data_IF_910441058490
#
_entry.id   IF_910441058490
#
_cell.length_a   1.000
_cell.length_b   1.000
_cell.length_c   1.000
_cell.angle_alpha   90.00
_cell.angle_beta   90.00
_cell.angle_gamma   90.00
#
_symmetry.space_group_name_H-M   'P 1'
#
loop_
_entity.id
_entity.type
_entity.pdbx_description
1 polymer ?
#
# COMPACT_ATOMS: atom_id res chain seq x y z
N UNK A 1 15.76 -22.31 10.82
CA UNK A 1 14.87 -22.19 12.04
C UNK A 1 14.12 -21.81 12.20
N UNK A 2 12.65 -21.51 12.92
CA UNK A 2 11.72 -21.00 12.85
C UNK A 2 11.35 -19.83 12.41
N UNK A 3 12.38 -18.16 13.30
CA UNK A 3 12.47 -17.37 12.65
C UNK A 3 12.54 -16.50 11.46
N UNK A 4 13.71 -17.86 10.77
CA UNK A 4 13.85 -17.08 9.54
C UNK A 4 12.46 -18.02 8.45
N UNK A 5 11.87 -18.94 8.51
CA UNK A 5 10.22 -19.43 8.02
C UNK A 5 9.64 -18.31 8.32
N UNK A 6 9.61 -17.55 9.73
CA UNK A 6 8.53 -16.55 9.60
C UNK A 6 8.95 -15.14 8.55
N UNK A 7 10.08 -15.07 8.93
CA UNK A 7 10.45 -13.58 7.93
C UNK A 7 10.08 -13.90 7.00
N UNK A 8 10.74 -15.29 6.21
CA UNK A 8 10.54 -15.53 4.68
C UNK A 8 9.12 -15.44 4.19
N UNK A 9 8.51 -16.31 4.94
CA UNK A 9 6.69 -16.37 4.71
C UNK A 9 5.97 -15.24 4.67
N UNK A 10 6.37 -14.10 5.67
CA UNK A 10 5.88 -12.98 5.40
C UNK A 10 6.23 -11.93 4.97
N UNK A 11 7.62 -11.86 4.75
CA UNK A 11 8.35 -11.21 3.29
C UNK A 11 7.62 -11.39 1.94
N UNK A 12 7.31 -12.81 1.69
CA UNK A 12 6.58 -13.22 0.53
C UNK A 12 4.82 -12.59 0.57
N UNK A 13 4.38 -12.73 2.01
CA UNK A 13 2.67 -12.76 1.91
C UNK A 13 3.15 -10.63 1.19
N UNK A 14 3.83 -9.98 2.27
CA UNK A 14 3.70 -8.16 1.72
C UNK A 14 3.94 -7.98 0.34
N UNK A 15 5.16 -8.86 -0.17
CA UNK A 15 4.95 -8.73 -1.97
C UNK A 15 4.11 -9.36 -2.62
N UNK A 16 3.37 -10.40 -1.98
CA UNK A 16 2.17 -10.76 -3.19
C UNK A 16 0.76 -10.11 -2.48
N UNK A 17 0.28 -9.71 -1.09
CA UNK A 17 -0.39 -9.00 -1.38
C UNK A 17 -0.66 -7.68 -1.63
N UNK A 18 0.62 -6.65 -1.55
CA UNK A 18 0.80 -5.67 -1.88
C UNK A 18 0.89 -5.51 -3.61
N UNK A 19 0.99 -6.70 -4.06
CA UNK A 19 1.86 -6.33 -5.50
C UNK A 19 2.93 -5.59 -5.76
N UNK A 20 3.97 -6.22 -5.09
CA UNK A 20 5.34 -5.78 -4.65
C UNK A 20 6.43 -6.94 -5.26
N UNK A 21 7.16 -6.18 -5.94
CA UNK A 21 8.76 -7.14 -5.88
C UNK A 21 8.96 -7.37 -4.91
N UNK A 22 9.65 -8.91 -4.33
CA UNK A 22 10.15 -9.05 -3.18
C UNK A 22 12.31 -8.94 -3.17
N UNK A 23 12.47 -8.25 -2.57
CA UNK A 23 14.22 -8.42 -2.97
C UNK A 23 14.54 -9.61 -3.02
N UNK A 24 15.87 -9.59 -3.88
CA UNK A 24 16.91 -11.36 -3.90
C UNK A 24 17.01 -11.28 -2.80
N UNK A 25 17.25 -12.22 -1.64
CA UNK A 25 17.82 -12.54 -0.66
C UNK A 25 19.26 -12.56 -0.57
N UNK A 26 19.98 -12.04 0.85
CA UNK A 26 21.42 -12.25 1.19
C UNK A 26 22.69 -12.22 0.47
N UNK A 27 22.46 -11.93 -1.19
CA UNK A 27 24.01 -12.03 -1.60
C UNK A 27 24.63 -10.44 -2.07
N UNK A 28 23.23 -9.77 -2.31
CA UNK A 28 23.60 -8.00 -2.56
C UNK A 28 23.15 -7.14 -2.28
N UNK A 29 22.71 -7.23 -0.53
CA UNK A 29 22.04 -6.50 0.25
C UNK A 29 22.59 -4.55 -0.20
N UNK A 30 23.66 -4.37 -0.78
CA UNK A 30 23.94 -3.23 -1.02
C UNK A 30 23.62 -2.32 -1.79
N UNK A 31 22.83 -3.26 -2.72
CA UNK A 31 21.29 -2.18 -3.80
C UNK A 31 20.01 -2.16 -3.80
N UNK A 32 19.84 -3.67 -2.82
CA UNK A 32 18.15 -3.59 -2.65
C UNK A 32 18.10 -4.56 -1.12
N UNK A 33 17.99 -3.12 0.13
CA UNK A 33 17.77 -3.31 0.83
C UNK A 33 17.22 -3.80 1.95
N UNK A 34 15.77 -3.79 1.23
CA UNK A 34 14.22 -3.92 1.89
C UNK A 34 13.66 -5.27 1.55
N UNK A 35 12.44 -5.42 2.08
CA UNK A 35 11.67 -6.86 1.70
C UNK A 35 11.11 -6.50 0.68
N UNK A 36 10.11 -5.75 0.27
CA UNK A 36 9.16 -5.19 -0.45
C UNK A 36 9.33 -4.49 -1.07
N UNK A 37 9.48 -3.91 -2.33
CA UNK A 37 9.07 -2.82 -3.04
C UNK A 37 8.49 -2.66 -4.40
N UNK A 38 7.55 -1.77 -4.65
CA UNK A 38 6.52 -0.80 -5.69
C UNK A 38 8.14 -0.65 -6.62
N UNK A 39 8.02 0.18 -8.21
CA UNK A 39 8.74 0.85 -8.49
C UNK A 39 8.03 1.90 -8.75
N UNK A 40 8.48 3.23 -8.35
CA UNK A 40 7.89 4.39 -8.60
C UNK A 40 7.82 4.80 -9.35
N UNK A 41 8.35 4.31 -10.92
CA UNK A 41 8.13 5.14 -12.41
C UNK A 41 6.62 4.43 -12.51
N UNK A 42 6.28 3.19 -12.15
CA UNK A 42 5.23 2.18 -12.80
C UNK A 42 3.50 2.43 -11.37
N UNK A 43 3.86 3.16 -10.58
CA UNK A 43 2.98 3.31 -9.71
C UNK A 43 3.33 5.07 -8.96
N UNK A 44 2.30 6.05 -9.35
CA UNK A 44 2.32 7.11 -8.08
C UNK A 44 2.10 6.69 -6.65
N UNK A 45 1.96 5.64 -6.11
CA UNK A 45 1.93 5.17 -4.98
C UNK A 45 2.92 4.17 -4.28
N UNK A 46 4.20 4.50 -5.33
CA UNK A 46 5.31 3.42 -5.09
C UNK A 46 5.38 3.57 -3.38
N UNK A 47 5.70 2.25 -2.60
CA UNK A 47 5.94 1.57 -1.34
C UNK A 47 6.69 0.90 -1.14
N UNK A 48 8.05 0.78 -0.04
CA UNK A 48 8.84 -0.11 -0.15
C UNK A 48 8.83 -0.39 1.36
N UNK A 49 8.16 -1.55 1.94
CA UNK A 49 7.83 -2.08 2.65
C UNK A 49 9.19 -2.94 3.56
N UNK A 50 9.46 -2.78 4.81
CA UNK A 50 10.33 -3.81 5.72
C UNK A 50 9.23 -4.56 6.33
N UNK A 51 9.68 -5.92 6.24
CA UNK A 51 8.46 -6.81 7.10
C UNK A 51 9.40 -7.32 8.80
N UNK A 52 8.32 -7.51 9.38
CA UNK A 52 7.91 -7.86 10.37
C UNK A 52 7.39 -8.54 11.23
N UNK A 53 8.14 -9.74 11.61
CA UNK A 53 6.29 -10.86 12.32
C UNK A 53 6.91 -11.36 13.95
N UNK A 54 6.24 -11.35 14.28
CA UNK A 54 5.97 -11.95 15.67
C UNK A 54 5.54 -13.32 16.32
N UNK A 55 5.56 -13.94 16.90
CA UNK A 55 5.00 -14.80 18.19
C UNK A 55 4.35 -13.97 19.49
N UNK A 56 4.96 -12.94 19.88
CA UNK A 56 4.37 -12.25 20.54
C UNK A 56 3.41 -11.51 21.03
N UNK A 57 2.80 -10.81 22.21
CA UNK A 57 1.70 -10.21 21.84
C UNK A 57 2.11 -8.38 21.29
N UNK A 58 3.19 -8.50 21.38
CA UNK A 58 3.28 -6.79 20.47
C UNK A 58 4.68 -7.22 20.16
N UNK A 59 4.71 -5.74 19.33
CA UNK A 59 5.94 -5.75 18.55
C UNK A 59 5.89 -4.08 18.89
N UNK A 60 7.51 -3.72 18.75
CA UNK A 60 7.88 -2.20 19.09
C UNK A 60 8.73 -1.98 18.09
N UNK A 61 7.98 -0.68 17.60
CA UNK A 61 8.69 0.12 16.59
C UNK A 61 9.36 1.30 16.73
N UNK A 62 10.60 1.67 16.63
CA UNK A 62 11.24 2.52 17.65
C UNK A 62 11.48 3.52 16.48
N UNK A 63 11.61 5.27 16.87
CA UNK A 63 12.20 6.03 15.83
C UNK A 63 13.57 5.32 14.12
N UNK A 64 14.30 4.90 15.48
CA UNK A 64 15.76 4.16 14.24
C UNK A 64 15.25 3.19 13.39
N UNK A 65 14.35 2.52 13.74
CA UNK A 65 13.98 1.32 13.17
C UNK A 65 13.28 1.85 11.96
N UNK A 66 12.30 3.16 12.44
CA UNK A 66 11.41 4.01 11.01
C UNK A 66 12.30 4.31 10.30
N UNK A 67 14.08 5.24 10.54
CA UNK A 67 14.52 6.39 9.78
C UNK A 67 15.00 5.44 9.13
N UNK A 68 15.62 3.97 9.57
CA UNK A 68 16.24 2.95 8.79
C UNK A 68 15.60 2.93 7.37
N UNK A 69 14.16 2.20 7.85
CA UNK A 69 12.94 2.02 6.80
C UNK A 69 13.08 3.19 5.69
N UNK A 70 13.23 4.63 6.14
CA UNK A 70 13.19 5.63 5.35
C UNK A 70 14.14 5.76 4.20
N UNK A 71 15.69 5.29 4.74
CA UNK A 71 16.66 5.47 3.96
C UNK A 71 16.84 4.39 2.76
N UNK A 72 16.25 3.15 3.15
CA UNK A 72 16.58 2.10 2.75
C UNK A 72 15.03 1.89 1.45
N UNK A 73 14.05 2.90 1.62
CA UNK A 73 13.05 2.98 1.10
C UNK A 73 13.55 3.76 -0.46
N UNK A 74 14.78 4.55 -0.30
CA UNK A 74 15.43 5.42 -1.58
C UNK A 74 14.51 6.20 -2.43
N UNK A 75 13.40 7.08 -1.79
CA UNK A 75 12.71 7.72 -2.33
C UNK A 75 11.16 7.36 -2.36
N UNK A 76 11.08 5.95 -2.65
CA UNK A 76 9.40 5.07 -2.11
C UNK A 76 9.01 5.67 -1.00
N UNK A 77 7.88 5.20 -0.99
CA UNK A 77 7.24 5.82 0.65
C UNK A 77 7.71 4.75 1.32
N UNK A 78 7.96 4.83 2.44
CA UNK A 78 8.48 3.86 3.68
C UNK A 78 7.09 3.56 4.47
N UNK A 79 7.44 1.81 4.28
CA UNK A 79 6.50 1.03 5.28
C UNK A 79 7.05 -0.03 5.82
N UNK A 80 6.44 -0.04 7.37
CA UNK A 80 6.67 -1.34 8.30
C UNK A 80 5.50 -2.04 7.99
N UNK A 81 5.63 -3.61 7.86
CA UNK A 81 4.43 -4.59 7.24
C UNK A 81 4.60 -5.09 8.42
N UNK A 82 3.92 -5.67 9.69
CA UNK A 82 3.33 -6.36 10.86
C UNK A 82 3.02 -7.14 10.87
N UNK A 83 3.30 -8.76 11.17
CA UNK A 83 2.60 -9.52 11.25
C UNK A 83 2.76 -10.85 12.54
N UNK A 84 1.27 -10.66 13.49
CA UNK A 84 1.49 -11.35 14.39
C UNK A 84 0.26 -12.57 14.30
N UNK A 85 1.23 -13.95 14.43
CA UNK A 85 1.44 -15.41 14.20
C UNK A 85 0.33 -15.73 15.72
N UNK A 86 -0.37 -16.37 15.28
CA UNK A 86 -1.45 -17.22 16.47
C UNK A 86 0.16 -18.41 16.78
N UNK A 87 0.18 -18.81 16.25
CA UNK A 87 1.03 -19.87 17.13
C UNK A 87 2.26 -20.27 16.04
N UNK A 88 3.25 -21.07 16.63
CA UNK A 88 4.93 -21.98 15.63
C UNK A 88 4.29 -22.85 14.86
N UNK A 89 3.15 -22.84 14.14
CA UNK A 89 3.21 -23.86 12.64
C UNK A 89 3.17 -22.58 11.81
N UNK A 90 2.54 -21.29 12.30
CA UNK A 90 2.51 -20.57 11.45
C UNK A 90 1.75 -19.96 10.42
N UNK A 91 0.52 -21.52 10.35
CA UNK A 91 -0.72 -21.61 9.70
C UNK A 91 -1.93 -20.33 10.02
N UNK A 92 -1.91 -20.08 11.54
CA UNK A 92 -2.96 -19.18 11.38
C UNK A 92 -2.37 -17.67 11.66
N UNK A 93 -2.66 -16.65 11.38
CA UNK A 93 -2.50 -14.85 11.30
C UNK A 93 -3.52 -14.22 12.55
N UNK A 94 -2.82 -13.79 13.34
CA UNK A 94 -3.47 -13.04 14.87
C UNK A 94 -4.25 -11.44 13.63
N UNK A 95 -2.75 -10.97 13.02
CA UNK A 95 -3.19 -9.78 13.36
C UNK A 95 -2.32 -9.22 11.77
N UNK A 96 -2.64 -8.57 10.66
CA UNK A 96 -1.47 -8.06 10.20
C UNK A 96 -2.02 -6.07 9.68
N UNK A 97 -0.57 -5.53 9.87
CA UNK A 97 -0.76 -4.12 10.14
C UNK A 97 0.22 -3.70 9.30
N UNK A 98 -0.11 -2.80 8.83
CA UNK A 98 0.75 -1.56 8.14
C UNK A 98 1.05 -0.24 8.81
N UNK A 99 2.27 0.10 8.93
CA UNK A 99 2.61 1.51 9.90
C UNK A 99 3.79 1.90 8.53
N UNK A 100 2.90 3.14 8.72
CA UNK A 100 3.54 4.25 7.23
C UNK A 100 3.19 5.72 7.97
N UNK A 101 3.56 6.79 7.34
CA UNK A 101 3.42 8.20 7.66
C UNK A 101 1.85 8.34 7.60
N UNK A 102 1.74 9.18 8.61
CA UNK A 102 0.37 9.93 8.35
C UNK A 102 -0.14 10.40 7.00
N UNK A 103 0.29 11.46 6.25
CA UNK A 103 0.05 11.62 5.21
C UNK A 103 0.32 10.53 3.86
N UNK A 104 1.13 10.25 3.94
CA UNK A 104 1.11 8.82 3.26
C UNK A 104 -0.50 8.42 2.91
N UNK A 105 -1.03 7.96 4.13
CA UNK A 105 -2.14 7.46 4.21
C UNK A 105 -3.14 8.25 4.01
N UNK A 106 -3.19 9.59 4.74
CA UNK A 106 -4.22 10.54 4.25
C UNK A 106 -3.92 10.61 2.35
N UNK A 107 -3.12 10.71 1.54
CA UNK A 107 -3.10 10.55 0.29
C UNK A 107 -3.61 9.64 0.05
N UNK A 108 -3.43 8.34 0.50
CA UNK A 108 -4.03 6.90 -0.24
C UNK A 108 -5.86 7.10 0.33
N UNK A 109 -6.07 7.41 1.51
CA UNK A 109 -7.54 7.92 1.54
C UNK A 109 -7.92 8.76 0.61
N UNK A 110 -7.65 9.90 0.49
CA UNK A 110 -7.75 10.66 -0.81
C UNK A 110 -8.22 10.66 -1.74
N UNK A 111 -7.38 9.49 -2.81
CA UNK A 111 -7.44 8.72 -3.93
C UNK A 111 -8.46 7.73 -3.71
N UNK A 112 -8.62 6.78 -2.45
CA UNK A 112 -9.65 5.80 -2.62
C UNK A 112 -11.24 6.97 -2.74
N UNK A 113 -11.37 8.04 -1.95
CA UNK A 113 -12.21 9.06 -2.18
C UNK A 113 -12.81 8.99 -3.44
N UNK A 114 -11.52 9.84 -4.19
CA UNK A 114 -11.80 10.27 -5.80
C UNK A 114 -12.27 9.03 -6.81
N UNK A 115 -11.33 8.13 -6.08
CA UNK A 115 -11.99 6.49 -7.26
C UNK A 115 -13.84 6.07 -6.94
N UNK A 116 -14.08 6.51 -5.79
CA UNK A 116 -15.81 5.73 -5.43
C UNK A 116 -16.19 6.85 -6.09
N UNK A 117 -15.87 8.28 -6.01
CA UNK A 117 -16.86 9.14 -6.51
C UNK A 117 -16.35 8.98 -8.12
N UNK A 118 -15.79 8.54 -8.79
CA UNK A 118 -15.57 8.40 -10.38
C UNK A 118 -16.02 7.50 -10.85
N UNK A 119 -15.89 6.37 -9.72
CA UNK A 119 -16.72 4.71 -10.50
C UNK A 119 -18.38 5.39 -11.21
N UNK A 120 -19.15 5.51 -10.79
CA UNK A 120 -20.29 6.10 -11.45
C UNK A 120 -20.52 6.41 -13.02
N UNK A 121 -19.64 7.70 -12.56
CA UNK A 121 -18.99 8.53 -14.32
C UNK A 121 -18.49 7.20 -15.24
N UNK A 122 -17.13 6.55 -14.58
CA UNK A 122 -16.77 5.61 -15.36
C UNK A 122 -18.00 4.24 -16.02
N UNK A 123 -18.85 4.00 -15.26
CA UNK A 123 -19.83 2.97 -15.25
C UNK A 123 -20.72 3.32 -16.69
N UNK A 124 -21.32 4.73 -16.57
CA UNK A 124 -21.88 5.08 -17.51
C UNK A 124 -21.11 5.49 -18.78
N UNK A 125 -19.75 5.82 -18.84
CA UNK A 125 -18.99 5.95 -20.31
C UNK A 125 -18.54 4.52 -20.50
N UNK A 126 -18.27 3.45 -20.24
CA UNK A 126 -17.67 2.33 -20.66
C UNK A 126 -19.22 1.18 -21.46
N UNK A 127 -20.62 1.08 -20.15
CA UNK A 127 -21.83 0.67 -20.45
C UNK A 127 -22.93 2.04 -21.16
N UNK A 128 -22.59 2.47 -22.66
CA UNK A 128 -23.42 3.92 -22.84
C UNK A 128 -24.42 2.96 -23.59
N UNK A 129 -26.17 2.47 -22.48
CA UNK A 129 -27.28 1.67 -22.49
C UNK A 129 -27.71 2.55 -23.18
N UNK A 130 -27.40 3.92 -23.68
CA UNK A 130 -28.54 5.08 -24.17
C UNK A 130 -27.67 6.46 -25.20
N UNK A 131 -28.54 6.28 -26.54
CA UNK A 131 -27.88 6.97 -27.35
C UNK A 131 -28.09 8.54 -27.21
N UNK A 132 -28.45 8.74 -25.66
CA UNK A 132 -28.45 10.51 -25.85
C UNK A 132 -27.56 11.67 -25.35
N UNK A 133 -26.87 12.35 -25.90
CA UNK A 133 -25.75 12.94 -25.44
C UNK A 133 -25.96 13.87 -24.43
N UNK A 134 -27.29 14.04 -23.58
CA UNK A 134 -26.90 15.04 -22.53
C UNK A 134 -26.91 14.03 -21.45
N UNK A 135 -26.41 12.81 -21.14
CA UNK A 135 -25.72 12.40 -19.90
C UNK A 135 -24.59 12.97 -19.77
N UNK A 136 -23.78 13.59 -21.02
CA UNK A 136 -22.21 13.66 -20.87
C UNK A 136 -21.85 15.15 -19.76
N UNK A 137 -23.05 15.74 -20.29
CA UNK A 137 -23.14 17.26 -19.25
C UNK A 137 -23.27 17.15 -17.87
N UNK A 138 -24.10 16.52 -17.82
CA UNK A 138 -24.68 15.92 -16.28
C UNK A 138 -23.26 15.01 -15.58
N UNK A 139 -22.52 13.81 -16.72
CA UNK A 139 -21.26 13.39 -15.93
C UNK A 139 -20.31 14.70 -15.92
N UNK A 140 -20.34 15.67 -16.95
CA UNK A 140 -19.11 16.69 -16.68
C UNK A 140 -19.58 17.66 -15.33
N UNK A 141 -20.34 17.87 -15.17
CA UNK A 141 -20.92 18.73 -14.13
C UNK A 141 -20.85 18.22 -12.75
N UNK A 142 -20.68 16.81 -12.76
CA UNK A 142 -20.78 15.82 -11.39
C UNK A 142 -19.36 15.78 -11.10
N UNK A 143 -18.06 15.73 -12.27
CA UNK A 143 -17.24 15.22 -12.00
C UNK A 143 -16.27 16.83 -11.80
N UNK A 144 -17.00 17.79 -12.15
CA UNK A 144 -16.36 19.39 -11.65
C UNK A 144 -16.48 19.58 -10.33
N UNK A 145 -17.65 19.01 -10.07
CA UNK A 145 -18.51 19.33 -8.57
C UNK A 145 -17.45 18.59 -7.43
N UNK A 146 -17.24 17.47 -8.15
CA UNK A 146 -15.89 16.24 -6.89
C UNK A 146 -14.66 16.66 -7.05
N UNK A 147 -14.25 17.27 -8.07
CA UNK A 147 -12.45 18.50 -8.46
C UNK A 147 -12.64 19.39 -7.46
N UNK A 148 -14.00 20.37 -7.32
CA UNK A 148 -13.95 21.54 -6.13
C UNK A 148 -14.39 21.04 -4.98
N UNK A 149 -14.78 19.89 -4.59
CA UNK A 149 -14.84 19.63 -3.37
C UNK A 149 -13.49 18.57 -2.69
N UNK A 150 -13.45 18.07 -4.11
CA UNK A 150 -11.73 17.53 -3.84
C UNK A 150 -10.03 18.38 -3.37
N UNK A 151 -10.49 19.68 -3.71
CA UNK A 151 -9.59 20.67 -3.57
C UNK A 151 -10.06 21.34 -2.15
N UNK A 152 -11.38 21.90 -1.89
CA UNK A 152 -11.63 22.74 -0.88
C UNK A 152 -11.11 21.59 0.75
N UNK A 153 -11.09 20.54 0.36
CA UNK A 153 -10.55 19.64 1.53
C UNK A 153 -8.88 19.66 1.84
N UNK A 154 -8.17 20.38 1.67
CA UNK A 154 -6.49 20.26 2.11
C UNK A 154 -6.48 21.51 2.58
#
# INVERSE_FOLDING_TARGET
MLNQKMGNGHEQHVADRLGMRRSRGSGNQWRDPIDARHNRLDTEYAFAADAKSTLAKSLSVSLAMWHKAVEQAGGERPMLALRFYTDRTLADVHADLAVSLLDDFADLLGAARLWEAAQPILKRLVHPDTADTEWLDVVIAEANTLLEEAQKGW
#
